data_IF_638734951985
#
_entry.id   IF_638734951985
#
_cell.length_a   1.000
_cell.length_b   1.000
_cell.length_c   1.000
_cell.angle_alpha   90.00
_cell.angle_beta   90.00
_cell.angle_gamma   90.00
#
_symmetry.space_group_name_H-M   'P 1'
#
loop_
_entity.id
_entity.type
_entity.pdbx_description
1 polymer ?
#
# COMPACT_ATOMS: atom_id res chain seq x y z
N UNK A 1 10.73 -24.79 16.79
CA UNK A 1 11.37 -26.01 16.80
C UNK A 1 12.43 -26.55 15.85
N UNK A 2 12.40 -26.10 14.51
CA UNK A 2 13.26 -26.52 13.61
C UNK A 2 14.86 -25.72 13.87
N UNK A 3 15.02 -24.60 14.69
CA UNK A 3 16.35 -23.80 15.00
C UNK A 3 16.74 -24.67 16.21
N UNK A 4 15.96 -25.54 17.34
CA UNK A 4 16.40 -26.11 18.13
C UNK A 4 17.16 -27.70 18.01
N UNK A 5 16.32 -28.05 16.55
CA UNK A 5 17.06 -29.18 15.91
C UNK A 5 18.31 -28.89 14.75
N UNK A 6 18.65 -27.65 15.36
CA UNK A 6 20.08 -27.37 14.04
C UNK A 6 20.21 -26.86 12.77
N UNK A 7 18.53 -27.54 12.42
CA UNK A 7 18.27 -26.79 11.19
C UNK A 7 18.21 -25.62 10.57
N UNK A 8 18.67 -25.48 9.52
CA UNK A 8 19.53 -23.61 9.47
C UNK A 8 19.21 -24.12 7.63
N UNK A 9 18.63 -22.88 6.60
CA UNK A 9 18.81 -23.09 5.89
C UNK A 9 20.15 -22.00 5.07
N UNK A 10 20.51 -22.22 4.33
CA UNK A 10 22.01 -21.98 3.36
C UNK A 10 21.72 -21.71 2.15
N UNK A 11 22.55 -20.21 2.63
CA UNK A 11 22.28 -19.05 1.18
C UNK A 11 23.37 -19.78 0.31
N UNK A 12 22.47 -19.78 -1.79
CA UNK A 12 22.78 -19.55 -2.43
C UNK A 12 22.94 -18.99 -3.57
N UNK A 13 24.08 -19.01 -4.19
CA UNK A 13 24.26 -17.85 -5.47
C UNK A 13 23.85 -18.03 -6.39
N UNK A 14 22.76 -17.50 -7.08
CA UNK A 14 22.60 -18.47 -8.81
C UNK A 14 23.36 -17.72 -9.67
N UNK A 15 23.56 -18.95 -10.28
CA UNK A 15 24.40 -18.96 -11.36
C UNK A 15 23.77 -19.01 -12.88
N UNK A 16 24.30 -17.68 -13.12
CA UNK A 16 23.44 -17.08 -14.23
C UNK A 16 24.49 -17.69 -15.64
N UNK A 17 25.72 -18.61 -15.54
CA UNK A 17 26.57 -18.73 -16.44
C UNK A 17 26.65 -20.17 -16.95
N UNK A 18 26.59 -21.04 -15.99
CA UNK A 18 25.91 -22.50 -16.59
C UNK A 18 27.73 -22.62 -15.92
N UNK A 19 27.86 -22.55 -14.84
CA UNK A 19 29.25 -22.54 -14.34
C UNK A 19 30.54 -22.66 -15.37
N UNK A 20 30.33 -21.79 -16.10
CA UNK A 20 31.61 -21.50 -17.41
C UNK A 20 32.56 -20.39 -16.48
N UNK A 21 31.84 -19.36 -16.08
CA UNK A 21 32.79 -18.62 -15.31
C UNK A 21 31.80 -18.37 -13.49
N UNK A 22 32.90 -18.23 -12.56
CA UNK A 22 32.14 -17.72 -11.65
C UNK A 22 30.92 -16.92 -11.72
N UNK A 23 29.75 -17.26 -10.90
CA UNK A 23 28.63 -15.91 -10.87
C UNK A 23 29.54 -14.82 -9.96
N UNK A 24 29.31 -13.55 -10.72
CA UNK A 24 29.17 -12.56 -9.85
C UNK A 24 27.73 -11.41 -10.07
N UNK A 25 26.75 -11.93 -10.17
CA UNK A 25 25.37 -11.56 -9.69
C UNK A 25 25.20 -11.38 -7.75
N UNK A 26 24.58 -10.41 -8.16
CA UNK A 26 24.04 -10.46 -5.98
C UNK A 26 22.36 -11.67 -5.72
N UNK A 27 22.73 -12.05 -6.86
CA UNK A 27 20.77 -12.85 -7.17
C UNK A 27 21.47 -14.28 -5.65
N UNK A 28 20.83 -14.24 -4.71
CA UNK A 28 20.76 -15.40 -4.00
C UNK A 28 19.19 -16.07 -3.53
N UNK A 29 19.39 -17.22 -3.09
CA UNK A 29 18.34 -17.95 -2.84
C UNK A 29 18.29 -18.50 -1.49
N UNK A 30 17.48 -19.03 -0.64
CA UNK A 30 17.63 -19.84 0.66
C UNK A 30 17.09 -21.18 0.28
N UNK A 31 17.72 -22.23 0.87
CA UNK A 31 18.15 -24.27 0.29
C UNK A 31 18.37 -24.77 1.79
N UNK A 32 17.50 -25.56 2.28
CA UNK A 32 17.88 -26.29 3.12
C UNK A 32 18.79 -27.89 2.69
N UNK A 33 19.26 -27.88 1.40
CA UNK A 33 19.58 -28.79 0.93
C UNK A 33 21.25 -28.40 0.28
N UNK A 34 21.48 -27.46 0.93
CA UNK A 34 23.15 -26.91 1.26
C UNK A 34 23.85 -27.27 2.41
N UNK A 35 25.25 -27.25 1.99
CA UNK A 35 26.09 -27.55 3.20
C UNK A 35 26.60 -26.48 3.37
N UNK A 36 26.91 -25.22 3.30
CA UNK A 36 27.68 -23.93 3.45
C UNK A 36 26.71 -23.04 2.35
N UNK A 37 27.03 -21.46 2.61
CA UNK A 37 26.81 -20.13 2.73
C UNK A 37 27.60 -19.85 1.28
N UNK A 38 27.25 -19.37 -0.03
CA UNK A 38 27.55 -19.38 -1.52
C UNK A 38 28.17 -17.29 -0.63
N UNK A 39 27.79 -16.61 0.39
CA UNK A 39 28.24 -15.52 0.72
C UNK A 39 28.52 -15.42 1.87
N UNK A 40 29.24 -14.10 1.85
CA UNK A 40 29.93 -14.04 3.25
C UNK A 40 29.29 -12.36 4.41
N UNK A 41 28.45 -12.96 5.19
CA UNK A 41 28.07 -11.80 6.03
C UNK A 41 29.66 -10.67 6.49
N UNK A 42 29.27 -10.10 5.85
CA UNK A 42 30.28 -8.69 6.54
C UNK A 42 29.98 -7.59 7.53
N UNK A 43 30.38 -7.26 8.75
CA UNK A 43 29.57 -6.51 9.67
C UNK A 43 30.27 -5.06 9.41
N UNK A 44 30.86 -4.83 7.55
CA UNK A 44 31.30 -3.37 7.43
C UNK A 44 30.46 -2.59 6.87
N UNK A 45 29.12 -2.66 6.85
CA UNK A 45 27.82 -1.59 6.53
C UNK A 45 26.61 -2.02 7.32
N UNK A 46 25.80 -1.22 7.96
CA UNK A 46 24.41 -1.41 8.31
C UNK A 46 23.81 -1.93 7.52
N UNK A 47 22.94 -3.17 6.70
CA UNK A 47 22.34 -3.39 5.82
C UNK A 47 20.44 -3.02 6.30
N UNK A 48 19.66 -2.88 5.43
CA UNK A 48 18.51 -2.83 5.56
C UNK A 48 17.91 -3.67 3.86
N UNK A 49 16.32 -3.91 4.90
CA UNK A 49 15.89 -5.15 3.98
C UNK A 49 14.61 -4.26 3.77
N UNK A 50 14.02 -4.24 2.13
CA UNK A 50 13.22 -4.20 1.68
C UNK A 50 12.19 -5.07 1.21
N UNK A 51 11.10 -5.45 1.36
CA UNK A 51 10.19 -6.23 0.85
C UNK A 51 9.43 -6.00 -0.17
N UNK A 52 9.55 -6.50 -1.20
CA UNK A 52 9.27 -5.93 -2.78
C UNK A 52 7.92 -6.39 -2.72
N UNK A 53 7.00 -6.60 -3.57
CA UNK A 53 5.40 -6.46 -4.13
C UNK A 53 5.52 -8.18 -4.24
N UNK A 54 5.77 -8.93 -4.47
CA UNK A 54 6.03 -10.43 -5.53
C UNK A 54 5.34 -10.39 -6.84
N UNK A 55 4.73 -11.41 -6.98
CA UNK A 55 4.23 -11.92 -8.46
C UNK A 55 3.13 -10.49 -9.14
N UNK A 56 3.13 -10.01 -9.45
CA UNK A 56 2.99 -9.54 -10.60
C UNK A 56 1.23 -9.73 -10.41
N UNK A 57 -0.11 -9.29 -10.09
CA UNK A 57 -0.95 -9.74 -10.01
C UNK A 57 -1.64 -8.21 -10.00
N UNK A 58 -3.56 -8.57 -9.78
CA UNK A 58 -4.49 -7.43 -9.78
C UNK A 58 -4.30 -7.07 -8.57
N UNK A 59 -3.92 -5.39 -8.29
CA UNK A 59 -3.73 -4.94 -6.73
C UNK A 59 -2.15 -5.24 -6.49
N UNK A 60 -1.42 -5.77 -7.25
CA UNK A 60 0.22 -5.65 -6.64
C UNK A 60 0.83 -5.53 -8.49
N UNK A 61 1.04 -4.43 -8.47
CA UNK A 61 1.64 -4.38 -9.53
C UNK A 61 3.24 -3.64 -9.81
N UNK A 62 3.58 -2.94 -10.77
CA UNK A 62 4.66 -2.21 -11.21
C UNK A 62 5.17 -0.80 -10.48
N UNK A 63 3.87 -0.26 -9.99
CA UNK A 63 4.27 0.69 -9.33
C UNK A 63 4.10 0.75 -7.64
N UNK A 64 4.35 -0.56 -7.00
CA UNK A 64 4.89 -1.21 -6.21
C UNK A 64 6.49 -1.06 -6.17
N UNK A 65 7.15 -1.91 -7.14
CA UNK A 65 8.09 -2.20 -7.63
C UNK A 65 9.07 -0.75 -7.61
N UNK A 66 8.25 0.64 -8.39
CA UNK A 66 9.05 1.34 -8.94
C UNK A 66 9.36 2.24 -7.16
N UNK A 67 8.08 1.73 -6.19
CA UNK A 67 8.47 2.25 -4.59
C UNK A 67 9.60 1.94 -4.08
N UNK A 68 10.02 0.71 -4.18
CA UNK A 68 11.18 -0.71 -3.31
C UNK A 68 12.38 0.06 -4.12
N UNK A 69 12.56 0.46 -5.64
CA UNK A 69 13.71 0.92 -6.36
C UNK A 69 14.12 2.53 -5.41
N UNK A 70 12.84 3.22 -5.71
CA UNK A 70 13.33 4.33 -4.67
C UNK A 70 14.22 4.49 -3.70
N UNK A 71 13.45 3.34 -2.79
CA UNK A 71 13.59 3.07 -1.07
C UNK A 71 15.23 1.92 -1.53
N UNK A 72 15.50 1.36 -2.16
CA UNK A 72 16.94 0.70 -2.15
C UNK A 72 17.79 1.84 -2.48
N UNK A 73 17.47 2.54 -3.81
CA UNK A 73 18.74 3.70 -4.44
C UNK A 73 18.29 5.04 -2.74
N UNK A 74 17.99 5.05 -2.23
CA UNK A 74 17.71 6.04 -1.23
C UNK A 74 18.98 5.40 0.13
N UNK A 75 18.30 4.00 0.41
CA UNK A 75 19.40 3.17 1.03
C UNK A 75 20.41 3.35 0.69
N UNK A 76 21.07 2.63 -0.71
CA UNK A 76 22.47 2.58 -0.69
C UNK A 76 23.40 4.74 -1.09
N UNK A 77 22.56 5.38 -1.02
CA UNK A 77 23.07 6.72 -1.28
C UNK A 77 23.67 7.57 -0.05
N UNK A 78 22.82 6.76 1.27
CA UNK A 78 23.09 6.74 2.43
C UNK A 78 23.83 5.99 2.92
N UNK A 79 24.80 5.36 2.37
CA UNK A 79 25.82 4.58 3.20
C UNK A 79 25.49 2.86 4.05
N UNK A 80 24.35 2.51 3.59
CA UNK A 80 23.61 1.38 3.96
C UNK A 80 23.94 -0.05 2.89
N UNK A 81 23.78 -0.95 3.23
CA UNK A 81 23.84 -2.18 2.01
C UNK A 81 22.12 -2.12 2.00
N UNK A 82 21.51 -2.05 0.88
CA UNK A 82 21.16 -2.60 0.33
C UNK A 82 20.45 -3.80 0.18
N UNK A 83 18.87 -4.21 0.70
CA UNK A 83 18.49 -6.01 0.78
C UNK A 83 17.66 -5.55 -0.02
N UNK A 84 17.02 -6.73 -1.14
CA UNK A 84 15.81 -6.50 -1.33
C UNK A 84 15.20 -8.41 -0.80
N UNK A 85 14.13 -8.31 -0.26
CA UNK A 85 13.18 -9.63 -1.06
C UNK A 85 12.65 -9.74 -1.64
N UNK A 86 12.36 -10.09 -3.11
CA UNK A 86 11.29 -10.41 -3.89
C UNK A 86 11.63 -11.53 -4.99
N UNK A 87 10.23 -12.19 -5.28
CA UNK A 87 10.51 -13.58 -6.40
C UNK A 87 9.88 -12.82 -8.02
N UNK A 88 10.29 -11.99 -8.17
CA UNK A 88 9.23 -11.60 -9.46
C UNK A 88 10.28 -11.64 -10.28
N UNK A 89 10.82 -11.69 -11.62
CA UNK A 89 12.25 -11.89 -12.07
C UNK A 89 11.81 -10.95 -13.01
N UNK A 90 10.66 -9.86 -13.19
CA UNK A 90 10.29 -9.65 -14.41
C UNK A 90 10.18 -8.15 -13.86
N UNK A 91 11.07 -7.79 -12.91
CA UNK A 91 10.78 -6.02 -12.27
C UNK A 91 12.03 -5.91 -11.93
N UNK A 92 11.89 -4.39 -12.18
CA UNK A 92 13.25 -3.69 -12.19
C UNK A 92 13.82 -3.36 -10.50
N UNK A 93 13.19 -3.87 -9.38
CA UNK A 93 14.17 -4.16 -8.39
C UNK A 93 14.79 -5.48 -8.05
N UNK A 94 14.33 -6.02 -8.98
CA UNK A 94 15.16 -7.54 -9.11
C UNK A 94 16.30 -7.76 -10.12
N UNK A 95 16.39 -6.40 -10.35
CA UNK A 95 17.82 -6.49 -11.85
C UNK A 95 19.11 -6.17 -11.08
N UNK A 96 20.16 -6.87 -11.43
CA UNK A 96 21.43 -7.45 -10.65
C UNK A 96 21.54 -6.09 -10.09
N UNK A 97 21.87 -4.73 -10.51
CA UNK A 97 22.25 -3.62 -10.19
C UNK A 97 21.49 -2.80 -9.27
N UNK A 98 20.48 -3.16 -8.94
CA UNK A 98 19.51 -2.17 -8.19
C UNK A 98 19.45 -2.09 -6.59
N UNK A 99 20.23 -3.43 -6.31
CA UNK A 99 20.64 -3.89 -4.31
C UNK A 99 21.99 -4.50 -4.33
N UNK A 100 22.34 -4.21 -3.04
CA UNK A 100 23.96 -5.15 -2.86
C UNK A 100 23.71 -6.66 -2.93
N UNK A 101 22.48 -7.01 -2.72
CA UNK A 101 22.01 -8.23 -2.35
C UNK A 101 20.16 -8.34 -2.29
N UNK A 102 20.08 -9.41 -3.38
CA UNK A 102 18.90 -9.97 -3.64
C UNK A 102 18.40 -10.72 -3.76
N UNK A 103 17.35 -11.73 -2.65
CA UNK A 103 17.08 -12.64 -2.70
C UNK A 103 15.77 -13.02 -3.42
N UNK A 104 15.87 -14.15 -3.92
CA UNK A 104 14.89 -14.13 -5.02
C UNK A 104 14.03 -15.43 -4.64
N UNK A 105 13.16 -15.09 -2.90
CA UNK A 105 12.30 -16.20 -2.13
C UNK A 105 11.05 -15.36 -1.75
N UNK A 106 10.08 -16.56 -1.75
CA UNK A 106 8.91 -15.77 -1.25
C UNK A 106 8.69 -14.70 -0.29
N UNK A 107 7.99 -13.51 -0.45
CA UNK A 107 7.33 -12.94 1.07
C UNK A 107 6.46 -13.54 2.00
N UNK A 108 6.91 -14.79 2.30
CA UNK A 108 5.82 -16.26 3.41
C UNK A 108 6.95 -15.76 4.78
N UNK A 109 6.17 -15.35 5.84
CA UNK A 109 6.89 -14.63 7.26
C UNK A 109 8.00 -16.11 7.68
N UNK A 110 7.87 -17.33 6.91
CA UNK A 110 9.06 -17.95 7.62
C UNK A 110 10.60 -17.98 6.73
N UNK A 111 10.17 -17.30 5.30
CA UNK A 111 11.49 -16.81 4.62
C UNK A 111 11.69 -15.76 4.72
N UNK A 112 10.79 -14.65 5.02
CA UNK A 112 11.18 -13.59 5.24
C UNK A 112 12.12 -13.53 6.86
N UNK A 113 12.11 -14.40 7.62
CA UNK A 113 12.58 -14.53 9.19
C UNK A 113 14.09 -15.49 8.69
N UNK A 114 14.20 -16.03 8.21
CA UNK A 114 15.05 -16.81 7.48
C UNK A 114 16.41 -16.25 6.94
N UNK A 115 15.71 -15.10 5.77
CA UNK A 115 16.91 -14.08 5.63
C UNK A 115 17.24 -12.65 6.72
N UNK A 116 15.77 -12.45 7.59
CA UNK A 116 16.73 -11.62 8.67
C UNK A 116 17.31 -12.08 9.24
N UNK A 117 17.23 -13.42 9.74
CA UNK A 117 18.67 -14.14 10.88
C UNK A 117 19.39 -14.21 10.17
N UNK A 118 19.35 -14.36 9.08
CA UNK A 118 20.78 -14.44 8.27
C UNK A 118 21.60 -12.89 7.97
N UNK A 119 20.78 -12.21 7.57
CA UNK A 119 21.36 -10.33 7.06
C UNK A 119 21.64 -9.91 8.82
N UNK A 120 20.84 -10.03 9.96
CA UNK A 120 20.72 -9.44 10.96
C UNK A 120 21.00 -8.02 10.24
N UNK A 121 19.40 -7.55 9.86
CA UNK A 121 19.78 -6.12 9.17
C UNK A 121 19.34 -4.98 10.43
N UNK A 122 19.97 -3.71 10.54
CA UNK A 122 19.76 -2.11 11.14
C UNK A 122 18.00 -2.43 10.97
N UNK A 123 17.34 -2.52 10.08
CA UNK A 123 15.86 -2.23 9.64
C UNK A 123 14.90 -3.01 8.66
N UNK A 124 13.78 -3.22 8.79
CA UNK A 124 13.12 -3.53 7.57
C UNK A 124 12.12 -2.96 7.35
N UNK A 125 12.14 -2.56 6.40
CA UNK A 125 11.18 -1.55 5.16
C UNK A 125 9.88 -2.62 4.85
N UNK A 126 8.33 -2.38 5.36
CA UNK A 126 7.35 -3.27 4.68
C UNK A 126 6.48 -2.46 4.31
N UNK A 127 6.59 -0.88 4.05
CA UNK A 127 5.79 -0.28 3.52
C UNK A 127 5.84 0.35 2.02
N UNK A 128 6.40 -0.10 1.08
CA UNK A 128 6.68 0.12 -0.03
C UNK A 128 6.07 -0.89 -1.10
N UNK A 129 6.34 -2.09 -0.57
CA UNK A 129 5.88 -3.28 -1.56
C UNK A 129 4.38 -3.62 -1.17
N UNK A 130 3.31 -2.57 -1.08
CA UNK A 130 2.11 -2.97 -1.30
C UNK A 130 1.64 -3.31 0.15
N UNK A 131 0.40 -4.21 -0.32
CA UNK A 131 -0.20 -5.31 0.73
C UNK A 131 0.24 -6.42 1.77
N UNK A 132 1.06 -6.82 0.09
CA UNK A 132 1.80 -8.26 1.12
C UNK A 132 2.86 -8.14 2.00
N UNK A 133 3.96 -7.50 2.06
CA UNK A 133 4.90 -7.04 2.71
C UNK A 133 4.10 -6.50 4.33
N UNK A 134 3.06 -5.54 3.92
CA UNK A 134 2.66 -4.32 5.13
C UNK A 134 1.52 -5.25 5.95
N UNK A 135 1.35 -6.55 5.63
CA UNK A 135 0.83 -7.60 6.24
C UNK A 135 1.25 -8.57 7.34
N UNK A 136 2.56 -8.46 6.96
CA UNK A 136 3.96 -9.57 7.82
C UNK A 136 4.10 -7.98 8.78
N UNK A 137 3.86 -7.14 8.86
CA UNK A 137 4.74 -6.43 10.46
C UNK A 137 4.30 -6.86 11.34
N UNK A 138 3.13 -7.11 11.95
CA UNK A 138 2.70 -7.86 13.11
C UNK A 138 3.47 -8.87 13.56
N UNK A 139 4.03 -9.77 12.24
CA UNK A 139 4.33 -11.24 12.80
C UNK A 139 5.81 -10.79 12.74
N UNK A 140 6.46 -9.96 12.63
CA UNK A 140 7.91 -9.31 12.44
C UNK A 140 8.38 -9.04 13.82
N UNK A 141 7.40 -8.05 13.86
CA UNK A 141 7.37 -7.74 15.35
C UNK A 141 6.79 -8.40 16.77
N UNK A 142 6.32 -9.49 16.32
CA UNK A 142 6.19 -10.38 17.38
C UNK A 142 7.81 -11.02 17.74
N UNK A 143 8.44 -10.96 16.94
CA UNK A 143 10.10 -11.98 16.38
C UNK A 143 10.63 -10.62 16.87
N UNK A 144 10.42 -9.55 17.07
CA UNK A 144 11.36 -8.23 17.85
C UNK A 144 12.01 -8.10 16.54
N UNK A 145 11.88 -8.16 15.01
CA UNK A 145 12.79 -7.79 14.13
C UNK A 145 12.13 -5.87 14.20
N UNK A 146 13.50 -5.28 13.50
CA UNK A 146 13.08 -4.28 13.65
C UNK A 146 12.43 -3.76 12.51
N UNK A 147 11.23 -3.05 12.24
CA UNK A 147 10.57 -2.25 11.67
C UNK A 147 10.68 -0.97 11.16
N UNK A 148 11.19 -0.46 10.30
CA UNK A 148 11.64 0.99 10.06
C UNK A 148 9.94 1.70 9.52
N UNK A 149 9.97 2.92 10.50
CA UNK A 149 8.63 3.89 9.99
C UNK A 149 7.62 3.54 11.13
N UNK A 150 6.65 3.55 10.19
CA UNK A 150 5.31 3.41 11.37
C UNK A 150 5.37 2.21 11.99
N UNK A 151 4.77 2.35 13.63
CA UNK A 151 5.08 0.76 13.85
C UNK A 151 3.77 -0.18 13.47
N UNK A 152 4.44 -1.16 13.63
CA UNK A 152 3.32 -2.77 13.60
C UNK A 152 1.93 -2.75 14.23
N UNK A 153 1.61 -1.90 15.34
CA UNK A 153 0.55 -2.06 15.56
C UNK A 153 0.03 -0.58 14.82
N UNK A 154 0.61 0.80 14.87
CA UNK A 154 -0.53 1.47 13.97
C UNK A 154 -0.64 1.47 12.62
N UNK A 155 0.18 0.51 11.83
CA UNK A 155 -0.52 -0.59 10.73
C UNK A 155 -1.11 -1.29 11.65
N UNK A 156 -1.69 -2.11 11.95
CA UNK A 156 -2.82 -2.97 12.43
C UNK A 156 -4.13 -2.52 12.53
N UNK A 157 -3.96 -1.11 13.46
CA UNK A 157 -4.70 -0.77 13.93
C UNK A 157 -5.59 0.28 12.34
N UNK A 158 -4.75 0.99 11.57
CA UNK A 158 -5.28 1.52 10.33
C UNK A 158 -5.75 0.19 9.44
N UNK A 159 -5.41 -1.03 9.13
CA UNK A 159 -5.88 -1.93 7.98
C UNK A 159 -7.27 -2.44 8.81
N UNK A 160 -7.61 -2.64 10.05
CA UNK A 160 -8.03 -3.44 10.37
C UNK A 160 -9.54 -2.49 10.78
N UNK A 161 -10.49 -2.44 9.91
CA UNK A 161 -11.83 -1.93 9.76
C UNK A 161 -12.59 -1.12 10.72
N UNK A 162 -12.72 -2.16 11.66
CA UNK A 162 -13.23 -1.98 13.21
C UNK A 162 -12.36 -1.18 13.85
N UNK A 163 -10.98 -1.62 14.25
CA UNK A 163 -10.41 -0.78 15.13
C UNK A 163 -10.05 0.95 14.21
N UNK A 164 -9.56 1.02 12.79
CA UNK A 164 -9.79 2.13 12.14
C UNK A 164 -11.26 2.90 12.27
N UNK A 165 -12.11 2.63 12.34
CA UNK A 165 -13.54 3.12 12.35
C UNK A 165 -14.04 3.63 13.67
N UNK A 166 -13.73 2.65 14.85
CA UNK A 166 -13.34 3.07 16.28
C UNK A 166 -12.87 4.55 16.67
N UNK A 167 -11.43 4.28 16.42
CA UNK A 167 -10.58 5.74 15.86
C UNK A 167 -10.92 6.49 15.90
N UNK A 168 -11.52 6.81 14.34
CA UNK A 168 -12.22 7.70 13.77
C UNK A 168 -12.89 8.50 14.37
N UNK A 169 -14.02 7.58 15.08
CA UNK A 169 -15.25 8.44 15.85
C UNK A 169 -14.62 8.97 17.58
N UNK A 170 -13.30 8.45 17.94
CA UNK A 170 -12.70 8.62 19.41
C UNK A 170 -12.30 10.11 18.75
N UNK A 171 -11.46 10.32 17.73
CA UNK A 171 -11.07 11.25 17.19
C UNK A 171 -11.92 12.53 16.57
N UNK A 172 -13.24 12.51 16.73
CA UNK A 172 -14.19 12.87 16.32
C UNK A 172 -14.11 13.16 14.38
N UNK A 173 -13.47 12.64 13.34
CA UNK A 173 -13.43 12.34 12.25
C UNK A 173 -14.73 11.71 11.94
N UNK A 174 -15.23 12.35 10.67
CA UNK A 174 -16.39 11.81 9.91
C UNK A 174 -16.27 10.97 9.43
N UNK A 175 -17.25 9.72 9.14
CA UNK A 175 -16.91 8.51 8.33
C UNK A 175 -18.58 8.36 7.64
N UNK A 176 -18.40 7.47 6.81
CA UNK A 176 -19.95 6.62 6.61
C UNK A 176 -20.54 6.21 7.51
N UNK A 177 -21.83 5.97 8.11
CA UNK A 177 -22.64 5.43 8.83
C UNK A 177 -22.14 4.05 8.72
N UNK A 178 -21.38 3.08 9.28
CA UNK A 178 -20.64 1.28 9.85
C UNK A 178 -21.45 0.92 10.91
N UNK A 179 -21.38 -0.46 10.54
CA UNK A 179 -21.74 -1.62 12.33
C UNK A 179 -20.67 -2.59 11.20
N UNK A 180 -20.13 -3.18 12.73
CA UNK A 180 -19.60 -4.38 12.34
C UNK A 180 -20.29 -5.93 12.69
N UNK A 181 -20.91 -6.54 11.80
CA UNK A 181 -21.54 -7.54 11.53
C UNK A 181 -21.36 -8.88 12.26
N UNK A 182 -22.11 -9.36 13.57
CA UNK A 182 -22.12 -10.30 14.26
C UNK A 182 -23.30 -11.21 14.09
N UNK A 183 -24.31 -10.91 13.60
CA UNK A 183 -25.67 -11.47 13.64
C UNK A 183 -26.61 -10.72 12.40
N UNK A 184 -27.70 -11.75 11.91
CA UNK A 184 -28.42 -11.25 11.10
C UNK A 184 -29.61 -9.96 11.51
N UNK A 185 -29.91 -9.90 13.36
CA UNK A 185 -30.62 -8.80 13.88
C UNK A 185 -29.56 -7.56 13.68
N UNK A 186 -28.57 -7.27 13.69
CA UNK A 186 -27.22 -6.17 13.61
C UNK A 186 -27.60 -5.73 11.81
N UNK A 187 -27.45 -6.64 11.28
CA UNK A 187 -27.75 -6.30 9.82
C UNK A 187 -29.30 -5.52 9.94
N UNK A 188 -30.50 -5.99 10.02
CA UNK A 188 -31.54 -5.69 9.59
C UNK A 188 -31.85 -4.20 10.42
N UNK A 189 -31.38 -4.20 11.88
CA UNK A 189 -31.19 -2.17 12.59
C UNK A 189 -30.31 -1.79 11.97
N UNK A 190 -29.22 -2.17 11.73
CA UNK A 190 -28.42 -1.33 10.78
C UNK A 190 -29.03 -0.76 9.32
N UNK A 191 -29.54 -1.86 8.39
CA UNK A 191 -30.63 -0.95 7.45
C UNK A 191 -32.07 -0.08 7.79
N UNK A 192 -32.38 -0.58 9.12
CA UNK A 192 -33.63 0.09 9.56
C UNK A 192 -32.91 1.88 9.93
N UNK A 193 -31.84 1.68 10.24
CA UNK A 193 -31.12 3.13 10.26
C UNK A 193 -30.93 4.00 9.41
N UNK A 194 -29.97 2.85 8.16
CA UNK A 194 -29.19 4.22 7.40
C UNK A 194 -29.68 4.03 6.01
N UNK A 195 -31.20 2.90 5.48
CA UNK A 195 -31.57 2.50 4.53
C UNK A 195 -30.17 1.85 3.46
N UNK A 196 -30.86 1.65 2.24
CA UNK A 196 -29.60 1.19 1.12
C UNK A 196 -29.45 2.43 0.02
N UNK A 197 -28.13 2.36 -0.66
CA UNK A 197 -27.59 1.23 -0.82
C UNK A 197 -26.40 1.42 0.15
N UNK A 198 -26.07 0.22 0.56
CA UNK A 198 -25.04 0.00 1.93
C UNK A 198 -23.76 -1.07 0.76
N UNK A 199 -22.76 -0.89 1.86
CA UNK A 199 -21.15 -1.53 1.20
C UNK A 199 -20.98 -2.47 2.23
N UNK A 200 -20.98 -3.89 1.58
CA UNK A 200 -20.48 -4.69 2.35
C UNK A 200 -18.90 -5.24 2.04
N UNK A 201 -18.33 -5.37 3.41
CA UNK A 201 -16.57 -5.86 3.08
C UNK A 201 -16.54 -6.72 4.36
N UNK A 202 -15.40 -7.51 3.73
CA UNK A 202 -14.70 -8.54 4.75
C UNK A 202 -13.63 -7.64 5.18
N UNK A 203 -13.77 -8.07 6.64
CA UNK A 203 -12.28 -7.05 7.58
C UNK A 203 -11.12 -6.96 6.78
N UNK A 204 -10.86 -8.24 6.11
CA UNK A 204 -9.08 -8.00 5.57
C UNK A 204 -9.29 -8.64 4.11
N UNK A 205 -9.44 -7.80 3.32
CA UNK A 205 -9.48 -7.81 1.85
C UNK A 205 -7.97 -7.48 1.03
N UNK A 206 -7.89 -7.74 -0.22
CA UNK A 206 -6.76 -7.24 -0.95
C UNK A 206 -7.35 -6.75 -2.21
N UNK A 207 -7.44 -5.46 -2.87
CA UNK A 207 -7.53 -5.00 -3.61
C UNK A 207 -9.18 -5.08 -3.75
N UNK A 208 -9.91 -4.77 -2.31
CA UNK A 208 -11.46 -4.74 -3.44
C UNK A 208 -12.13 -6.75 -3.23
N UNK A 209 -11.45 -7.20 -3.17
CA UNK A 209 -11.82 -8.78 -3.02
C UNK A 209 -13.21 -9.16 -2.39
N UNK A 210 -14.38 -9.38 -3.26
CA UNK A 210 -15.46 -9.70 -2.41
C UNK A 210 -16.08 -8.35 -1.73
N UNK A 211 -16.11 -7.16 -1.87
CA UNK A 211 -16.44 -5.87 -1.68
C UNK A 211 -17.92 -5.91 -2.97
N UNK A 212 -18.71 -5.42 -2.32
CA UNK A 212 -19.92 -5.88 -2.77
C UNK A 212 -21.10 -4.41 -2.55
N UNK A 213 -21.62 -3.43 -3.11
CA UNK A 213 -23.13 -2.89 -3.31
C UNK A 213 -23.93 -3.20 -3.32
N UNK A 214 -24.58 -2.92 -2.46
CA UNK A 214 -25.87 -3.80 -2.41
C UNK A 214 -27.18 -2.87 -1.99
N UNK A 215 -27.74 -3.05 -3.10
CA UNK A 215 -29.33 -1.89 -3.83
C UNK A 215 -30.35 -1.99 -2.88
N UNK A 216 -30.80 -3.58 -2.22
CA UNK A 216 -31.29 -4.10 -1.70
C UNK A 216 -31.28 -5.22 -0.97
N UNK A 217 -32.76 -5.74 -0.25
CA UNK A 217 -32.33 -7.08 0.49
C UNK A 217 -31.56 -8.26 0.13
N UNK A 218 -32.15 -8.54 -1.18
CA UNK A 218 -31.76 -9.95 -1.53
C UNK A 218 -30.24 -9.69 -2.10
N UNK A 219 -29.88 -8.83 -2.75
CA UNK A 219 -28.32 -8.56 -2.88
C UNK A 219 -27.32 -8.44 -1.89
N UNK A 220 -28.34 -8.15 -0.50
CA UNK A 220 -27.13 -8.13 0.52
C UNK A 220 -27.17 -9.38 1.35
N UNK A 221 -28.61 -10.20 1.17
CA UNK A 221 -28.41 -11.72 1.86
C UNK A 221 -27.45 -12.39 1.60
N UNK A 222 -27.22 -12.43 -0.43
CA UNK A 222 -26.35 -13.43 -1.34
C UNK A 222 -25.19 -12.70 -1.21
N UNK A 223 -24.78 -11.57 -0.49
CA UNK A 223 -23.27 -11.02 -0.80
C UNK A 223 -22.64 -11.38 0.66
N UNK A 224 -23.72 -10.96 2.39
CA UNK A 224 -23.32 -11.58 3.41
C UNK A 224 -22.80 -13.31 3.10
N UNK A 225 -23.18 -13.79 2.36
CA UNK A 225 -22.87 -15.37 2.49
C UNK A 225 -21.48 -15.13 1.95
N UNK A 226 -21.12 -14.81 1.07
CA UNK A 226 -20.24 -14.75 0.10
C UNK A 226 -18.96 -14.05 0.89
N UNK A 227 -19.20 -12.76 1.48
CA UNK A 227 -18.46 -12.05 2.61
C UNK A 227 -18.06 -13.19 3.59
N UNK A 228 -18.96 -14.10 4.04
CA UNK A 228 -18.61 -15.09 5.47
C UNK A 228 -17.75 -16.04 4.62
N UNK A 229 -17.60 -16.81 3.68
CA UNK A 229 -17.13 -17.64 3.47
C UNK A 229 -15.38 -17.34 2.98
N UNK A 230 -15.41 -16.07 2.69
CA UNK A 230 -14.01 -15.26 2.64
C UNK A 230 -12.99 -14.70 3.94
N UNK A 231 -13.74 -14.19 4.61
CA UNK A 231 -13.54 -14.10 6.00
C UNK A 231 -13.74 -14.95 7.29
N UNK A 232 -13.51 -16.00 7.56
CA UNK A 232 -13.22 -17.18 8.06
C UNK A 232 -13.43 -16.65 10.14
N UNK A 233 -12.38 -15.69 10.18
CA UNK A 233 -11.95 -15.12 11.28
C UNK A 233 -11.99 -13.93 11.44
N UNK A 234 -12.90 -12.47 10.58
CA UNK A 234 -12.63 -11.72 11.10
C UNK A 234 -14.56 -11.14 10.40
N UNK A 235 -14.59 -10.35 11.63
CA UNK A 235 -16.33 -9.91 10.89
C UNK A 235 -16.18 -9.04 9.59
N UNK A 236 -17.64 -9.02 8.78
CA UNK A 236 -18.26 -8.47 8.08
C UNK A 236 -18.56 -7.25 8.26
N UNK A 237 -18.25 -6.21 7.81
CA UNK A 237 -18.48 -4.63 8.02
C UNK A 237 -19.63 -4.45 6.82
N UNK A 238 -20.41 -3.43 6.89
CA UNK A 238 -21.28 -3.05 6.37
C UNK A 238 -21.31 -1.59 6.73
N UNK A 239 -21.32 -0.18 5.87
CA UNK A 239 -21.57 0.55 5.95
C UNK A 239 -22.19 1.20 4.76
N UNK A 240 -22.71 2.61 5.04
CA UNK A 240 -23.55 3.57 3.75
C UNK A 240 -22.83 3.93 2.79
N UNK A 241 -23.18 3.20 1.74
CA UNK A 241 -22.75 3.75 0.32
C UNK A 241 -23.39 5.03 -0.15
N UNK A 242 -22.86 5.97 -0.09
CA UNK A 242 -22.84 7.36 -0.48
C UNK A 242 -22.70 7.66 -2.28
N UNK A 243 -23.72 7.64 -3.02
CA UNK A 243 -24.04 8.08 -4.38
C UNK A 243 -23.73 9.70 -4.58
N UNK A 244 -23.20 9.99 -5.82
CA UNK A 244 -22.96 10.68 -6.35
C UNK A 244 -22.45 11.94 -5.38
N UNK A 245 -21.15 11.29 -4.90
CA UNK A 245 -19.88 11.88 -4.04
C UNK A 245 -18.54 11.83 -4.85
N UNK A 246 -17.78 12.98 -4.82
CA UNK A 246 -16.58 12.68 -4.93
C UNK A 246 -15.41 12.15 -4.36
N UNK A 247 -14.80 11.42 -4.57
CA UNK A 247 -13.64 10.77 -4.43
C UNK A 247 -12.36 11.59 -4.71
N UNK A 248 -11.73 11.41 -3.43
CA UNK A 248 -10.50 11.93 -3.08
C UNK A 248 -9.00 11.27 -2.30
N UNK A 249 -8.23 11.55 -2.88
CA UNK A 249 -6.73 10.95 -2.76
C UNK A 249 -6.22 11.78 -1.81
N UNK A 250 -5.41 11.55 -0.71
CA UNK A 250 -4.21 12.11 -0.23
C UNK A 250 -2.88 10.74 0.21
N UNK A 251 -2.31 11.35 -0.98
CA UNK A 251 -1.05 10.71 -0.59
C UNK A 251 0.19 11.21 -0.09
N UNK A 252 0.66 10.74 0.98
CA UNK A 252 1.49 11.43 2.08
C UNK A 252 2.71 11.01 2.14
N UNK A 253 3.57 12.23 3.50
CA UNK A 253 4.87 11.00 3.80
C UNK A 253 4.77 12.09 4.88
N UNK A 254 4.40 11.18 6.36
CA UNK A 254 5.02 11.94 7.52
C UNK A 254 5.91 11.76 8.76
N UNK A 255 6.99 12.28 9.52
CA UNK A 255 7.40 12.08 10.75
C UNK A 255 6.64 12.36 12.00
N UNK A 256 6.92 11.48 12.56
CA UNK A 256 6.16 11.59 13.95
C UNK A 256 4.91 12.19 13.82
N UNK A 257 4.37 11.80 13.25
CA UNK A 257 2.59 12.04 13.31
C UNK A 257 2.67 13.19 12.26
N UNK A 258 3.37 14.56 11.83
CA UNK A 258 3.77 15.33 11.66
C UNK A 258 3.76 14.89 9.45
N UNK A 259 2.81 15.92 8.68
CA UNK A 259 3.02 15.95 7.62
C UNK A 259 4.20 16.63 7.06
N UNK A 260 5.24 15.70 6.20
CA UNK A 260 6.15 16.44 5.86
C UNK A 260 5.85 17.09 4.04
N UNK A 261 5.12 15.78 3.02
CA UNK A 261 5.05 15.87 1.82
C UNK A 261 3.57 15.18 2.16
N UNK A 262 2.61 16.13 1.22
CA UNK A 262 1.25 15.39 0.36
C UNK A 262 1.21 15.83 -1.13
N UNK A 263 0.04 15.23 -1.23
CA UNK A 263 -0.32 15.74 -2.68
C UNK A 263 -2.22 15.26 -2.81
N UNK A 264 -2.93 16.35 -2.94
CA UNK A 264 -4.11 15.77 -3.03
C UNK A 264 -5.14 15.51 -4.56
N UNK A 265 -5.15 14.74 -4.64
CA UNK A 265 -5.71 14.40 -6.26
C UNK A 265 -7.31 13.93 -5.98
N UNK A 266 -7.89 14.05 -7.23
CA UNK A 266 -9.46 13.68 -6.98
C UNK A 266 -9.82 12.58 -8.38
N UNK A 267 -10.60 11.81 -7.88
CA UNK A 267 -11.06 11.15 -8.95
C UNK A 267 -12.32 11.79 -10.34
N UNK A 268 -12.26 11.52 -11.43
CA UNK A 268 -12.85 12.03 -12.34
C UNK A 268 -14.12 11.32 -12.26
N UNK A 269 -14.23 9.85 -11.80
CA UNK A 269 -15.42 9.37 -12.03
C UNK A 269 -15.95 9.42 -10.28
N UNK A 270 -17.23 9.86 -10.26
CA UNK A 270 -17.97 9.72 -8.77
C UNK A 270 -17.67 8.29 -7.95
N UNK A 271 -18.20 8.22 -6.75
CA UNK A 271 -17.24 7.23 -5.67
C UNK A 271 -18.40 5.74 -5.83
N UNK A 272 -17.49 4.71 -5.56
CA UNK A 272 -18.22 3.35 -6.45
C UNK A 272 -17.21 2.90 -7.37
N UNK A 273 -15.83 3.36 -8.14
CA UNK A 273 -15.07 2.98 -8.61
C UNK A 273 -13.86 2.87 -8.00
N UNK A 274 -13.16 1.50 -7.88
CA UNK A 274 -11.57 1.22 -7.39
C UNK A 274 -10.81 2.59 -7.57
N UNK A 275 -10.16 2.69 -6.69
CA UNK A 275 -9.24 3.79 -6.64
C UNK A 275 -7.74 3.64 -7.88
N UNK A 276 -7.84 1.89 -7.71
CA UNK A 276 -6.48 1.31 -9.20
C UNK A 276 -7.29 2.07 -10.68
N UNK A 277 -8.38 1.60 -10.55
CA UNK A 277 -9.35 1.72 -11.60
C UNK A 277 -9.83 2.99 -12.30
N UNK A 278 -9.72 4.11 -11.57
CA UNK A 278 -10.51 5.30 -11.31
C UNK A 278 -9.58 6.02 -12.22
N UNK A 279 -10.10 7.09 -12.96
CA UNK A 279 -9.40 8.00 -14.06
C UNK A 279 -8.66 9.24 -12.50
N UNK A 280 -7.64 9.43 -12.06
CA UNK A 280 -7.08 10.46 -11.08
C UNK A 280 -6.70 11.73 -12.20
N UNK A 281 -7.00 12.88 -11.24
CA UNK A 281 -6.26 14.40 -11.63
C UNK A 281 -5.52 14.77 -10.53
N UNK A 282 -4.55 15.40 -11.17
CA UNK A 282 -3.61 15.81 -10.02
C UNK A 282 -2.97 17.25 -10.38
N UNK A 283 -2.63 18.60 -9.93
CA UNK A 283 -3.87 18.77 -8.34
C UNK A 283 -5.31 18.59 -9.00
N UNK A 284 -6.23 18.53 -7.89
CA UNK A 284 -7.36 18.25 -8.39
C UNK A 284 -8.06 19.40 -7.91
N UNK A 285 -9.09 19.85 -9.42
CA UNK A 285 -9.11 20.90 -10.53
C UNK A 285 -10.83 21.33 -9.82
N UNK A 286 -11.57 20.44 -9.09
CA UNK A 286 -12.88 20.69 -9.08
C UNK A 286 -13.13 20.66 -7.50
N UNK A 287 -12.07 20.92 -6.81
CA UNK A 287 -12.20 20.72 -4.99
C UNK A 287 -12.74 22.32 -4.96
N UNK A 288 -13.37 22.64 -3.80
CA UNK A 288 -12.97 23.76 -3.37
C UNK A 288 -11.75 24.11 -2.01
N UNK A 289 -11.48 25.26 -1.83
CA UNK A 289 -10.44 25.52 -1.45
C UNK A 289 -10.38 25.19 0.32
N UNK A 290 -11.64 25.01 1.09
CA UNK A 290 -12.16 24.89 2.16
C UNK A 290 -12.21 23.46 2.14
N UNK A 291 -12.50 22.66 1.34
CA UNK A 291 -12.56 20.93 1.14
C UNK A 291 -10.93 20.57 1.06
N UNK A 292 -10.57 21.36 0.89
CA UNK A 292 -8.52 21.15 0.78
C UNK A 292 -8.65 21.55 1.76
N UNK A 293 -8.41 22.73 2.77
CA UNK A 293 -8.09 22.55 3.89
C UNK A 293 -8.90 21.56 5.06
N UNK A 294 -9.80 21.44 4.74
CA UNK A 294 -10.53 20.71 5.92
C UNK A 294 -9.42 19.16 5.68
N UNK A 295 -9.39 18.17 4.38
CA UNK A 295 -9.00 17.26 4.38
C UNK A 295 -7.30 16.80 5.02
N UNK A 296 -6.59 18.56 4.57
CA UNK A 296 -5.41 18.64 5.53
C UNK A 296 -5.51 18.25 6.50
N UNK A 297 -6.56 19.05 7.44
CA UNK A 297 -6.71 19.12 8.95
C UNK A 297 -6.84 17.40 9.36
N UNK A 298 -8.08 17.01 8.72
CA UNK A 298 -8.20 15.30 8.66
C UNK A 298 -7.05 14.73 8.95
N UNK A 299 -6.30 14.64 7.43
CA UNK A 299 -5.09 13.97 7.43
C UNK A 299 -4.42 13.85 8.41
N UNK A 300 -3.67 15.14 8.86
CA UNK A 300 -2.88 15.82 10.18
C UNK A 300 -3.66 15.08 11.55
N UNK A 301 -4.51 15.09 11.83
CA UNK A 301 -5.22 14.30 13.03
C UNK A 301 -4.74 12.98 12.93
N UNK A 302 -5.61 12.32 11.96
CA UNK A 302 -5.34 11.37 12.06
C UNK A 302 -3.77 10.27 11.66
N UNK A 303 -2.48 11.66 11.10
CA UNK A 303 -1.22 10.95 11.26
C UNK A 303 -0.38 11.11 12.54
N UNK A 304 -1.23 12.21 13.14
CA UNK A 304 -0.74 12.06 14.98
C UNK A 304 -1.57 10.97 15.65
N UNK A 305 -2.63 10.61 15.65
CA UNK A 305 -3.59 9.37 16.16
C UNK A 305 -2.79 8.18 15.84
N UNK A 306 -2.62 7.94 14.93
CA UNK A 306 -1.24 6.34 14.22
C UNK A 306 0.23 7.12 14.46
N UNK A 307 0.89 8.14 15.09
CA UNK A 307 2.00 8.23 14.84
C UNK A 307 2.53 7.99 13.37
N UNK A 308 2.39 8.45 12.67
CA UNK A 308 3.04 7.98 11.11
C UNK A 308 4.44 8.83 10.68
N UNK A 309 5.16 7.66 10.60
CA UNK A 309 6.50 7.96 10.09
C UNK A 309 7.05 6.98 8.86
N UNK A 310 6.41 7.65 7.85
CA UNK A 310 7.11 7.01 6.58
C UNK A 310 5.49 7.20 5.20
N UNK A 311 5.29 6.65 4.35
CA UNK A 311 4.52 6.70 3.13
C UNK A 311 3.27 6.49 4.03
N UNK A 312 1.61 6.76 3.32
CA UNK A 312 0.74 7.03 3.72
C UNK A 312 -0.32 7.49 2.94
N UNK A 313 -1.84 6.77 2.45
CA UNK A 313 -2.63 6.93 1.97
C UNK A 313 -4.19 7.45 2.37
N UNK A 314 -4.75 8.17 2.18
CA UNK A 314 -6.14 8.32 3.17
C UNK A 314 -6.64 8.73 1.45
N UNK A 315 -8.18 7.95 1.78
CA UNK A 315 -9.27 8.27 0.79
C UNK A 315 -10.12 9.01 1.50
N UNK A 316 -10.78 9.50 1.13
CA UNK A 316 -12.40 10.42 1.66
C UNK A 316 -13.60 10.46 0.27
N UNK A 317 -14.39 10.59 0.78
CA UNK A 317 -15.65 11.00 -0.04
C UNK A 317 -15.96 12.51 0.26
N UNK A 318 -16.00 13.21 -0.63
CA UNK A 318 -16.78 14.28 -0.44
C UNK A 318 -18.28 14.99 -1.55
N UNK A 319 -18.72 15.56 -0.24
CA UNK A 319 -20.01 16.34 -1.26
C UNK A 319 -19.84 17.62 -1.13
N UNK A 320 -19.87 18.49 -2.04
CA UNK A 320 -19.69 19.78 -1.46
C UNK A 320 -17.87 20.33 -0.18
N UNK A 321 -18.53 20.63 0.85
CA UNK A 321 -17.49 20.79 2.08
C UNK A 321 -17.70 19.61 2.92
N UNK A 322 -18.75 18.73 3.30
CA UNK A 322 -19.01 17.50 3.45
C UNK A 322 -17.82 16.30 3.25
N UNK A 323 -17.26 15.99 4.26
CA UNK A 323 -15.94 14.85 3.81
C UNK A 323 -16.27 14.07 4.90
N UNK A 324 -16.09 12.73 4.73
CA UNK A 324 -16.15 11.38 5.18
C UNK A 324 -15.11 10.69 4.80
N UNK A 325 -13.76 10.47 5.83
CA UNK A 325 -12.49 8.81 5.46
C UNK A 325 -13.40 7.60 5.47
N UNK A 326 -12.51 7.37 4.44
CA UNK A 326 -13.10 5.86 3.73
C UNK A 326 -12.15 5.08 4.56
N UNK A 327 -10.40 5.12 4.17
CA UNK A 327 -9.70 4.21 4.73
C UNK A 327 -8.11 4.82 4.44
N UNK A 328 -7.77 5.09 5.66
CA UNK A 328 -6.12 4.91 5.99
C UNK A 328 -5.31 3.17 5.29
N UNK A 329 -4.17 4.08 4.28
CA UNK A 329 -3.22 2.78 4.22
C UNK A 329 -1.81 3.17 4.85
N UNK A 330 -1.66 2.69 5.74
CA UNK A 330 -0.04 3.02 5.93
C UNK A 330 1.07 2.65 5.53
N UNK A 331 1.28 2.80 4.15
CA UNK A 331 2.22 2.29 2.80
C UNK A 331 1.51 3.04 1.98
N UNK A 332 2.94 3.26 1.01
CA UNK A 332 2.53 3.71 -0.12
C UNK A 332 1.49 3.14 -1.28
N UNK A 333 0.64 4.07 -1.60
CA UNK A 333 -0.35 3.80 -2.82
C UNK A 333 0.53 3.44 -4.45
N UNK A 334 -0.76 2.97 -5.27
CA UNK A 334 -0.45 2.73 -6.69
C UNK A 334 0.04 4.33 -6.94
N UNK A 335 -1.13 5.33 -6.83
CA UNK A 335 -0.72 6.56 -7.02
C UNK A 335 0.84 7.41 -6.66
N UNK A 336 1.50 6.52 -5.71
CA UNK A 336 2.63 7.36 -5.41
C UNK A 336 3.72 7.75 -6.78
N UNK A 337 4.09 6.74 -7.32
CA UNK A 337 5.07 7.39 -8.84
C UNK A 337 4.31 8.39 -9.40
N UNK A 338 3.28 8.38 -9.62
CA UNK A 338 2.59 9.76 -10.34
C UNK A 338 2.62 10.74 -9.79
N UNK A 339 2.24 10.76 -8.54
CA UNK A 339 1.83 12.03 -8.07
C UNK A 339 3.47 12.73 -7.88
N UNK A 340 4.42 11.59 -7.72
CA UNK A 340 6.23 11.89 -7.52
C UNK A 340 6.77 12.89 -8.60
N UNK A 341 6.16 11.75 -9.61
CA UNK A 341 6.72 12.59 -11.04
C UNK A 341 5.79 13.78 -11.71
N UNK A 342 5.02 14.11 -11.28
CA UNK A 342 3.89 15.26 -11.41
C UNK A 342 4.54 16.62 -10.45
N UNK A 343 5.01 16.04 -9.16
CA UNK A 343 5.36 17.08 -8.33
C UNK A 343 6.47 17.68 -8.79
N UNK A 344 7.53 16.29 -9.29
CA UNK A 344 8.99 16.23 -9.49
C UNK A 344 9.55 16.44 -7.91
N UNK A 345 8.66 15.65 -6.62
CA UNK A 345 9.18 15.37 -5.64
C UNK A 345 8.95 14.07 -5.09
N UNK A 346 10.17 13.13 -5.11
CA UNK A 346 9.93 11.86 -4.79
C UNK A 346 9.94 11.56 -3.83
N UNK A 347 8.62 11.21 -3.67
CA UNK A 347 7.74 11.26 -1.71
C UNK A 347 8.68 9.94 -1.40
N UNK A 348 9.01 8.83 -2.15
CA UNK A 348 9.52 7.61 -1.68
C UNK A 348 11.04 7.70 -0.67
N UNK A 349 11.98 8.92 -1.53
CA UNK A 349 13.38 9.35 -0.97
C UNK A 349 13.26 10.06 0.41
N UNK A 350 12.10 10.88 0.30
CA UNK A 350 12.13 11.26 1.68
C UNK A 350 11.30 10.35 2.94
N UNK A 351 10.94 9.51 2.33
CA UNK A 351 9.75 8.31 3.33
C UNK A 351 10.96 7.65 3.89
N UNK A 352 11.94 7.47 2.93
CA UNK A 352 13.10 5.98 2.89
C UNK A 352 13.86 6.78 4.29
N UNK A 353 14.24 8.40 3.95
CA UNK A 353 15.10 8.95 4.82
C UNK A 353 14.03 9.07 6.37
N UNK A 354 12.91 9.83 6.28
CA UNK A 354 12.41 9.28 7.77
C UNK A 354 12.08 7.60 8.28
N UNK A 355 12.41 6.93 7.64
CA UNK A 355 12.42 5.59 8.19
C UNK A 355 13.32 5.09 8.79
N UNK A 356 14.95 5.95 7.69
CA UNK A 356 16.32 5.82 8.06
C UNK A 356 16.69 6.78 9.58
N UNK A 357 15.74 7.23 9.95
CA UNK A 357 16.02 8.74 10.94
C UNK A 357 16.94 9.97 10.24
N UNK A 358 17.14 10.22 9.14
CA UNK A 358 17.87 11.17 8.17
C UNK A 358 17.25 12.50 8.35
N UNK A 359 17.97 13.63 8.59
CA UNK A 359 17.49 15.13 8.21
C UNK A 359 16.45 15.18 6.80
N UNK A 360 15.45 15.53 7.11
CA UNK A 360 14.36 15.58 6.07
C UNK A 360 14.42 17.30 6.08
N UNK A 361 14.34 18.10 4.75
CA UNK A 361 13.12 19.27 4.53
C UNK A 361 11.24 19.12 3.92
N UNK A 362 11.25 19.99 4.44
CA UNK A 362 9.90 20.35 3.92
C UNK A 362 9.61 20.86 2.13
N UNK A 363 9.29 20.04 1.26
CA UNK A 363 9.20 20.70 -0.11
C UNK A 363 8.50 22.03 0.46
N UNK A 364 9.25 22.84 -0.47
CA UNK A 364 8.77 24.64 -0.98
C UNK A 364 7.70 24.71 -1.65
N UNK A 365 7.88 23.85 -2.61
CA UNK A 365 6.85 23.51 -3.70
C UNK A 365 5.24 23.51 -3.40
N UNK A 366 4.20 24.17 -3.67
CA UNK A 366 2.92 24.10 -3.53
C UNK A 366 2.25 23.42 -5.05
N UNK A 367 1.10 22.89 -4.51
CA UNK A 367 0.31 22.33 -5.50
C UNK A 367 0.05 24.11 -6.57
N UNK A 368 -0.15 24.96 -5.72
CA UNK A 368 -1.11 25.85 -6.53
C UNK A 368 0.09 26.66 -7.76
N UNK A 369 1.69 26.05 -7.51
CA UNK A 369 2.44 26.82 -8.19
C UNK A 369 2.79 25.87 -9.62
N UNK A 370 1.64 24.96 -9.94
CA UNK A 370 1.99 24.53 -11.23
C UNK A 370 0.77 24.91 -12.38
N UNK A 371 1.79 25.38 -13.34
CA UNK A 371 0.97 25.75 -14.81
C UNK A 371 0.23 24.33 -15.86
N UNK A 372 0.50 23.05 -15.02
CA UNK A 372 -0.22 21.97 -15.76
C UNK A 372 -0.75 21.24 -14.87
N UNK A 373 -1.48 20.27 -15.65
CA UNK A 373 -1.97 19.08 -15.03
C UNK A 373 -2.23 17.67 -14.95
N UNK A 374 -1.53 16.80 -14.18
CA UNK A 374 -1.49 15.76 -14.44
C UNK A 374 -2.59 14.42 -14.43
N UNK A 375 -2.58 13.78 -15.25
CA UNK A 375 -4.28 12.61 -15.74
C UNK A 375 -3.46 11.63 -15.57
N UNK A 376 -3.78 10.50 -14.35
CA UNK A 376 -3.64 9.40 -14.76
C UNK A 376 -4.85 8.19 -15.03
N UNK A 377 -4.55 7.44 -16.35
CA UNK A 377 -5.81 6.66 -16.32
C UNK A 377 -5.17 5.26 -16.56
N UNK A 378 -6.23 4.38 -16.11
CA UNK A 378 -5.91 3.31 -15.94
C UNK A 378 -5.83 2.22 -17.19
N UNK A 379 -5.21 0.80 -17.18
CA UNK A 379 -5.04 0.13 -18.55
C UNK A 379 -6.21 -1.08 -18.11
N UNK A 380 -6.85 -1.75 -19.15
CA UNK A 380 -7.25 -2.71 -18.77
C UNK A 380 -7.40 -4.20 -19.67
N UNK A 381 -6.79 -5.19 -19.42
CA UNK A 381 -6.81 -6.03 -20.57
C UNK A 381 -8.16 -7.04 -20.41
N UNK A 382 -9.42 -6.67 -20.94
CA UNK A 382 -10.41 -7.74 -20.30
C UNK A 382 -10.38 -8.20 -22.27
N UNK A 383 -9.34 -7.85 -22.96
CA UNK A 383 -9.47 -8.99 -24.39
C UNK A 383 -8.41 -10.18 -24.17
N UNK A 384 -7.67 -10.82 -22.78
CA UNK A 384 -6.95 -11.12 -22.28
C UNK A 384 -7.22 -11.80 -20.92
N UNK A 385 -8.01 -11.46 -20.53
CA UNK A 385 -8.63 -11.76 -19.30
C UNK A 385 -9.64 -12.32 -19.21
N UNK A 386 -10.23 -13.71 -19.31
CA UNK A 386 -11.17 -14.63 -20.06
C UNK A 386 -12.44 -14.40 -18.75
N UNK A 387 -13.33 -13.80 -19.21
CA UNK A 387 -14.61 -13.88 -18.00
C UNK A 387 -14.47 -12.62 -17.00
N UNK A 388 -13.89 -11.44 -17.05
CA UNK A 388 -13.45 -10.34 -16.42
C UNK A 388 -14.71 -9.25 -16.62
N UNK A 389 -15.48 -9.13 -15.99
CA UNK A 389 -16.32 -7.89 -15.95
C UNK A 389 -16.11 -6.84 -16.75
N UNK A 390 -16.60 -5.92 -17.55
CA UNK A 390 -16.01 -4.57 -18.09
C UNK A 390 -16.34 -3.55 -17.42
N UNK A 391 -17.48 -4.07 -16.69
CA UNK A 391 -18.25 -2.66 -15.55
C UNK A 391 -17.17 -2.52 -14.47
N UNK A 392 -16.46 -1.67 -14.31
CA UNK A 392 -15.35 -0.71 -13.50
C UNK A 392 -16.29 -0.81 -12.16
N UNK A 393 -16.26 -1.36 -10.79
CA UNK A 393 -16.37 -1.33 -10.11
C UNK A 393 -15.75 -1.35 -8.49
N UNK A 394 -16.14 -1.16 -7.43
CA UNK A 394 -15.35 -1.27 -6.01
C UNK A 394 -14.41 -2.46 -6.22
N UNK A 395 -14.04 -3.57 -6.94
CA UNK A 395 -13.67 -4.35 -6.91
C UNK A 395 -12.66 -3.59 -8.04
N UNK A 396 -11.00 -3.73 -7.84
CA UNK A 396 -9.93 -3.61 -8.63
C UNK A 396 -10.11 -4.55 -10.29
N UNK A 397 -9.41 -4.35 -11.05
CA UNK A 397 -9.87 -4.75 -12.50
C UNK A 397 -8.82 -4.25 -13.48
N UNK A 398 -8.15 -4.01 -13.30
CA UNK A 398 -7.16 -2.55 -14.12
C UNK A 398 -5.61 -3.30 -13.86
N UNK A 399 -5.13 -3.63 -15.08
CA UNK A 399 -3.42 -4.28 -15.36
C UNK A 399 -2.36 -3.29 -15.49
N UNK A 400 -2.73 -1.88 -15.47
CA UNK A 400 -1.21 -0.79 -15.87
C UNK A 400 -2.23 0.54 -15.55
N UNK A 401 -1.53 1.31 -15.86
CA UNK A 401 -1.76 2.14 -16.17
C UNK A 401 -0.79 3.22 -16.83
N UNK A 402 -1.41 4.62 -17.57
CA UNK A 402 -0.48 5.38 -18.26
C UNK A 402 -0.54 6.91 -17.54
N UNK A 403 0.45 7.89 -17.35
CA UNK A 403 0.20 9.46 -16.91
C UNK A 403 0.86 10.54 -17.72
N UNK A 404 -0.24 11.27 -17.83
CA UNK A 404 -0.27 12.39 -18.96
C UNK A 404 -0.04 13.62 -18.22
N UNK A 405 0.60 14.47 -19.12
CA UNK A 405 0.51 16.26 -19.06
C UNK A 405 -0.16 17.09 -19.74
N UNK A 406 -0.81 18.20 -19.35
CA UNK A 406 -1.42 18.60 -20.07
C UNK A 406 -1.77 20.46 -19.48
N UNK A 407 -1.87 21.21 -20.56
CA UNK A 407 -1.99 23.17 -19.77
C UNK A 407 -3.37 22.81 -18.35
N UNK A 408 -4.47 22.10 -19.06
CA UNK A 408 -5.20 21.85 -17.96
C UNK A 408 -5.77 20.16 -18.21
N UNK A 409 -6.54 19.88 -17.35
CA UNK A 409 -7.45 18.52 -17.23
C UNK A 409 -7.91 17.94 -18.21
N UNK A 410 -8.46 18.63 -19.51
CA UNK A 410 -9.05 18.06 -20.76
C UNK A 410 -7.93 18.21 -21.65
N UNK A 411 -6.68 18.64 -21.51
CA UNK A 411 -5.23 18.53 -22.73
C UNK A 411 -4.46 17.45 -22.07
N UNK A 412 -4.92 17.13 -20.57
CA UNK A 412 -4.27 15.84 -19.96
C UNK A 412 -5.02 14.42 -20.00
N UNK A 413 -6.23 14.91 -20.49
CA UNK A 413 -7.19 13.32 -20.84
C UNK A 413 -7.40 12.93 -22.58
#
# INVERSE_FOLDING_TARGET
>A
HRLSLGVKPVVKQIDTLAAEFPAQTNYLYLTYSGIANDVKYLNDRKSVVVLGSGAYRIGSSVEFDWCGVQALKTIRENGYRSVMINYNPETVSTDYDMCDRLYFDELTFERVMDILELENPHGVIVSTGGQIPNNLALKLDAQHMPILGTTARSIDNAEDRDKFSAMLDRIGVDQPEWSALTSMEDVKTFIDKVGFPVLVRPSYVLSGAAMNVCFNQEELERFLKMAATVSKKHPVVISKFMLNTKEIEMDAVAKDGEIIAYAISEHVEFAGVHSGDATIQFPAQKLYVETVRRIKKISGQIARELNISGPFNIQYLARENEIKVIECNLRASRSFPFVSKVLKINFIDIATRIMLGLPVEKPSKNFFDFDYVGVKASQFSFNRLQKADPVIGVDMTSTGEVGCLGEDANAAL
#
